data_IF_619397087748
#
_entry.id   IF_619397087748
#
_cell.length_a   1.000
_cell.length_b   1.000
_cell.length_c   1.000
_cell.angle_alpha   90.00
_cell.angle_beta   90.00
_cell.angle_gamma   90.00
#
_symmetry.space_group_name_H-M   'P 1'
#
loop_
_entity.id
_entity.type
_entity.pdbx_description
1 polymer ?
#
# COMPACT_ATOMS: atom_id res chain seq x y z
N UNK A 1 -18.03 -0.31 -20.65
CA UNK A 1 -18.36 0.17 -18.90
C UNK A 1 -17.17 0.25 -18.49
N UNK A 2 -16.20 0.89 -18.00
CA UNK A 2 -15.10 0.96 -17.49
C UNK A 2 -15.07 -0.39 -16.24
N UNK A 3 -14.01 -1.03 -16.06
CA UNK A 3 -13.44 -1.69 -15.20
C UNK A 3 -12.29 -1.75 -14.82
N UNK A 4 -12.56 -1.63 -12.92
CA UNK A 4 -10.90 -1.85 -12.71
C UNK A 4 -10.60 -2.99 -11.90
N UNK A 5 -9.68 -4.13 -12.53
CA UNK A 5 -9.79 -5.50 -12.10
C UNK A 5 -8.79 -5.48 -10.99
N UNK A 6 -9.30 -5.47 -9.53
CA UNK A 6 -7.79 -5.77 -8.36
C UNK A 6 -7.31 -7.49 -8.68
N UNK A 7 -6.19 -7.71 -8.98
CA UNK A 7 -5.64 -9.11 -9.20
C UNK A 7 -4.48 -8.92 -7.91
N UNK A 8 -4.83 -10.37 -7.50
CA UNK A 8 -4.53 -10.05 -5.96
C UNK A 8 -4.15 -11.96 -5.93
N UNK A 9 -2.87 -12.15 -4.94
CA UNK A 9 -2.48 -13.30 -5.47
C UNK A 9 -3.72 -14.01 -4.36
N UNK A 10 -3.97 -15.58 -3.95
CA UNK A 10 -4.92 -16.25 -3.63
C UNK A 10 -3.77 -16.54 -2.10
N UNK A 11 -4.60 -16.69 -1.40
CA UNK A 11 -3.40 -16.75 0.15
C UNK A 11 -3.35 -15.49 0.52
N UNK A 12 -3.02 -14.25 -0.41
CA UNK A 12 -2.13 -13.32 0.47
C UNK A 12 -2.61 -12.71 1.79
N UNK A 13 -3.71 -12.92 2.61
CA UNK A 13 -4.32 -12.85 3.64
C UNK A 13 -4.24 -14.09 4.56
N UNK A 14 -3.71 -15.16 4.44
CA UNK A 14 -3.71 -16.27 5.16
C UNK A 14 -2.62 -16.26 5.80
N UNK A 15 -2.71 -16.79 7.42
CA UNK A 15 -1.73 -16.33 8.09
C UNK A 15 -0.45 -17.32 8.24
N UNK A 16 0.35 -17.59 8.53
CA UNK A 16 1.33 -18.20 8.18
C UNK A 16 0.84 -19.24 9.98
N UNK A 17 0.60 -20.81 9.10
CA UNK A 17 0.17 -21.75 10.36
C UNK A 17 1.42 -22.02 11.48
N UNK A 18 1.54 -21.90 12.12
CA UNK A 18 2.57 -21.90 13.66
C UNK A 18 3.37 -23.64 12.87
N UNK A 19 2.71 -24.59 11.89
CA UNK A 19 2.96 -25.91 11.52
C UNK A 19 3.85 -25.89 10.29
N UNK A 20 3.55 -24.78 9.05
CA UNK A 20 4.40 -24.84 7.87
C UNK A 20 5.73 -23.96 7.76
N UNK A 21 7.08 -25.07 7.48
CA UNK A 21 8.19 -24.31 7.11
C UNK A 21 8.54 -23.54 6.25
N UNK A 22 7.61 -22.95 5.53
CA UNK A 22 6.82 -22.63 4.28
C UNK A 22 6.72 -20.75 4.22
N UNK A 23 7.44 -20.15 4.27
CA UNK A 23 6.87 -18.51 3.78
C UNK A 23 5.73 -18.26 3.71
N UNK A 24 4.94 -17.74 4.06
CA UNK A 24 3.51 -16.96 3.66
C UNK A 24 4.15 -16.16 2.01
N UNK A 25 2.89 -15.92 1.44
CA UNK A 25 2.66 -14.83 0.26
C UNK A 25 3.02 -13.62 1.00
N UNK A 26 2.48 -13.10 1.98
CA UNK A 26 2.71 -11.62 2.66
C UNK A 26 3.69 -11.41 3.47
N UNK A 27 4.75 -12.60 3.21
CA UNK A 27 5.92 -12.75 3.77
C UNK A 27 7.12 -12.84 2.35
N UNK A 28 6.67 -13.46 1.75
CA UNK A 28 7.54 -13.05 0.52
C UNK A 28 7.35 -11.66 -0.35
N UNK A 29 5.77 -10.91 -0.37
CA UNK A 29 5.87 -9.86 -0.51
C UNK A 29 6.67 -8.96 -0.19
N UNK A 30 6.64 -8.62 1.41
CA UNK A 30 7.16 -7.81 2.42
C UNK A 30 8.93 -7.83 1.84
N UNK A 31 9.73 -9.31 1.55
CA UNK A 31 10.93 -9.25 1.45
C UNK A 31 10.98 -8.79 0.25
N UNK A 32 10.14 -9.25 -0.54
CA UNK A 32 10.47 -8.46 -2.20
C UNK A 32 10.17 -6.87 -1.86
N UNK A 33 9.72 -6.31 -1.39
CA UNK A 33 9.51 -5.43 -1.14
C UNK A 33 10.57 -4.25 -0.79
N UNK A 34 11.12 -4.87 0.44
CA UNK A 34 11.90 -4.35 1.05
C UNK A 34 12.96 -4.64 0.21
N UNK A 35 13.21 -5.94 -0.56
CA UNK A 35 14.85 -6.12 -1.48
C UNK A 35 14.52 -4.86 -2.69
N UNK A 36 13.74 -5.27 -3.97
CA UNK A 36 13.72 -4.90 -5.01
C UNK A 36 12.97 -3.51 -4.94
N UNK A 37 12.18 -3.01 -4.11
CA UNK A 37 11.63 -1.30 -3.94
C UNK A 37 12.22 -0.71 -3.27
N UNK A 38 12.79 -0.84 -2.17
CA UNK A 38 13.70 -0.03 -1.27
C UNK A 38 15.28 -0.17 -1.44
N UNK A 39 15.87 -0.86 -2.16
CA UNK A 39 17.06 -1.85 -2.85
C UNK A 39 17.69 -2.08 -1.61
N UNK A 40 17.36 -3.05 -0.61
CA UNK A 40 18.01 -3.47 0.62
C UNK A 40 18.05 -4.88 0.59
N UNK A 41 19.52 -5.47 0.19
CA UNK A 41 19.99 -6.14 0.05
C UNK A 41 20.11 -7.31 1.56
N UNK A 42 20.46 -8.34 1.24
CA UNK A 42 20.31 -9.29 2.61
C UNK A 42 19.58 -9.40 3.52
N UNK A 43 17.97 -9.13 2.89
CA UNK A 43 17.20 -8.92 4.10
C UNK A 43 16.80 -10.20 4.59
N UNK A 44 16.61 -10.68 6.43
CA UNK A 44 16.27 -11.75 7.35
C UNK A 44 15.20 -11.25 7.74
N UNK A 45 14.50 -12.09 8.25
CA UNK A 45 13.86 -12.56 9.51
C UNK A 45 14.33 -11.80 10.65
N UNK A 46 13.16 -10.86 11.26
CA UNK A 46 13.67 -10.82 12.87
C UNK A 46 13.55 -11.78 13.68
N UNK A 47 14.18 -11.68 14.74
CA UNK A 47 13.61 -12.46 15.70
C UNK A 47 13.12 -11.62 17.06
N UNK A 48 11.95 -12.58 17.43
CA UNK A 48 11.23 -12.36 18.16
C UNK A 48 11.36 -12.31 19.75
N UNK A 49 12.14 -13.22 20.04
CA UNK A 49 12.97 -13.60 21.34
C UNK A 49 13.45 -12.41 22.03
N UNK A 50 14.11 -11.24 20.62
CA UNK A 50 14.61 -10.29 21.45
C UNK A 50 13.97 -8.93 21.14
N UNK A 51 12.52 -8.89 20.46
CA UNK A 51 11.35 -7.94 19.77
C UNK A 51 12.49 -7.56 18.61
N UNK A 52 12.66 -8.36 18.00
CA UNK A 52 13.20 -6.94 16.05
C UNK A 52 12.34 -7.00 15.55
N UNK A 53 11.83 -6.06 14.73
CA UNK A 53 10.88 -5.43 13.72
C UNK A 53 10.65 -7.36 12.78
N UNK A 54 9.76 -7.04 11.89
CA UNK A 54 9.38 -8.26 11.02
C UNK A 54 10.55 -8.51 10.50
N UNK A 55 11.25 -7.85 9.51
CA UNK A 55 12.68 -8.13 8.87
C UNK A 55 13.67 -6.89 9.64
N UNK A 56 14.73 -7.65 9.37
CA UNK A 56 16.31 -6.86 9.29
C UNK A 56 17.06 -6.89 8.42
N UNK A 57 17.73 -5.41 8.39
CA UNK A 57 18.51 -5.63 7.01
C UNK A 57 19.99 -4.50 7.68
N UNK A 58 21.08 -5.81 7.74
CA UNK A 58 22.34 -5.30 9.16
C UNK A 58 21.91 -4.79 9.93
N UNK A 59 21.41 -3.49 10.43
CA UNK A 59 21.21 -2.78 11.88
C UNK A 59 19.96 -1.88 11.78
N UNK A 60 19.30 -2.10 10.62
CA UNK A 60 17.92 -1.31 10.05
C UNK A 60 16.80 -2.07 10.90
N UNK A 61 15.93 -1.78 11.01
CA UNK A 61 14.21 -2.49 10.96
C UNK A 61 13.61 -1.96 10.53
N UNK A 62 12.72 -3.12 10.05
CA UNK A 62 11.96 -2.80 9.12
C UNK A 62 10.51 -3.70 9.68
N UNK A 63 9.95 -3.10 9.93
CA UNK A 63 8.35 -3.51 10.24
C UNK A 63 7.44 -3.37 9.19
N UNK A 64 5.99 -4.48 8.80
CA UNK A 64 5.61 -4.19 7.29
C UNK A 64 4.03 -4.70 7.68
N UNK A 65 3.22 -3.80 7.34
CA UNK A 65 1.92 -3.95 6.97
C UNK A 65 1.22 -4.05 5.87
N UNK A 66 -0.10 -4.73 5.94
CA UNK A 66 -0.95 -4.07 4.95
C UNK A 66 -2.00 -3.12 5.87
N UNK A 67 -2.55 -2.07 5.25
CA UNK A 67 -3.70 -1.11 5.04
C UNK A 67 -4.47 -1.27 4.02
N UNK A 68 -5.48 -2.18 4.21
CA UNK A 68 -6.37 -2.36 3.34
C UNK A 68 -7.95 -2.21 3.85
N UNK A 69 -8.54 -1.46 2.74
CA UNK A 69 -10.28 -0.65 3.13
C UNK A 69 -10.75 -1.86 3.42
N UNK A 70 -11.76 -2.00 4.38
CA UNK A 70 -12.43 -2.59 5.02
C UNK A 70 -13.60 -3.70 4.28
N UNK A 71 -13.96 -2.47 2.74
CA UNK A 71 -14.69 -2.98 1.81
C UNK A 71 -14.22 -4.22 1.06
N UNK A 72 -13.08 -3.97 0.59
CA UNK A 72 -11.94 -5.10 -0.10
C UNK A 72 -12.15 -6.27 1.02
N UNK A 73 -11.70 -6.34 2.03
CA UNK A 73 -11.60 -7.18 3.50
C UNK A 73 -13.01 -8.27 3.39
N UNK A 74 -14.23 -7.67 3.13
CA UNK A 74 -15.60 -7.93 3.08
C UNK A 74 -15.60 -9.08 1.74
N UNK A 75 -15.65 -8.49 0.38
CA UNK A 75 -15.35 -8.72 -1.10
C UNK A 75 -14.34 -10.05 -1.02
N UNK A 76 -13.51 -9.92 -0.62
CA UNK A 76 -12.24 -10.74 -0.37
C UNK A 76 -12.68 -12.73 0.31
N UNK A 77 -13.66 -11.90 1.33
CA UNK A 77 -14.66 -13.22 1.88
C UNK A 77 -15.70 -13.86 1.44
N UNK A 78 -16.40 -13.16 0.15
CA UNK A 78 -17.40 -13.76 -0.41
C UNK A 78 -18.50 -12.63 0.73
N UNK A 79 -18.31 -11.90 1.30
CA UNK A 79 -19.65 -11.70 2.13
C UNK A 79 -20.35 -10.35 1.63
N UNK A 80 -20.30 -9.47 0.68
CA UNK A 80 -21.19 -8.54 0.55
C UNK A 80 -20.41 -8.16 -0.99
N UNK A 81 -21.30 -8.09 -2.16
CA UNK A 81 -21.21 -7.17 -3.16
C UNK A 81 -21.01 -6.04 -3.07
N UNK A 82 -19.66 -4.92 -4.03
CA UNK A 82 -19.51 -3.92 -3.32
C UNK A 82 -20.83 -3.21 -3.77
N UNK A 83 -21.07 -2.39 -2.70
CA UNK A 83 -21.72 -1.41 -2.72
C UNK A 83 -21.82 -0.10 -3.41
N UNK A 84 -22.60 0.25 -4.43
CA UNK A 84 -22.31 1.28 -5.35
C UNK A 84 -22.22 2.54 -5.08
N UNK A 85 -22.21 3.18 -3.75
CA UNK A 85 -22.39 4.22 -3.16
C UNK A 85 -20.31 4.40 -2.79
N UNK A 86 -20.43 5.27 -3.69
CA UNK A 86 -19.00 5.82 -3.69
C UNK A 86 -18.55 6.79 -2.43
N UNK A 87 -18.96 6.50 -1.39
CA UNK A 87 -18.70 6.78 -0.10
C UNK A 87 -17.38 6.85 0.43
N UNK A 88 -16.49 7.65 0.27
CA UNK A 88 -15.33 8.41 0.47
C UNK A 88 -14.13 6.94 0.84
N UNK A 89 -13.67 6.53 -0.05
CA UNK A 89 -12.62 5.99 -0.34
C UNK A 89 -11.36 6.18 -0.07
N UNK A 90 -11.42 7.83 -0.45
CA UNK A 90 -10.25 8.13 0.37
C UNK A 90 -10.27 8.16 2.26
N UNK A 91 -11.14 8.59 2.59
CA UNK A 91 -11.11 8.63 4.29
C UNK A 91 -11.13 7.09 4.50
N UNK A 92 -11.63 5.71 3.98
CA UNK A 92 -11.39 4.24 4.32
C UNK A 92 -9.66 4.36 4.14
N UNK A 93 -9.06 4.71 3.06
CA UNK A 93 -7.85 4.16 3.06
C UNK A 93 -7.05 5.34 4.18
N UNK A 94 -7.42 6.72 4.68
CA UNK A 94 -6.62 7.16 5.52
C UNK A 94 -6.80 6.52 6.76
N UNK A 95 -8.17 6.13 6.86
CA UNK A 95 -8.22 5.74 8.16
C UNK A 95 -7.52 4.11 8.16
N UNK A 96 -7.32 3.33 7.38
CA UNK A 96 -6.81 1.64 7.46
C UNK A 96 -5.27 1.95 7.31
N UNK A 97 -4.60 3.20 6.77
CA UNK A 97 -3.19 3.53 6.90
C UNK A 97 -2.84 4.16 8.49
N UNK A 98 -3.85 5.33 9.11
CA UNK A 98 -3.34 5.20 10.28
C UNK A 98 -3.99 4.44 11.45
N UNK A 99 -4.97 3.50 11.13
CA UNK A 99 -5.16 2.43 12.12
C UNK A 99 -4.08 1.80 12.23
N UNK A 100 -3.38 1.39 10.92
CA UNK A 100 -1.85 0.15 10.56
C UNK A 100 -0.65 0.72 11.38
N UNK A 101 -1.09 1.91 11.22
CA UNK A 101 0.25 2.96 11.69
C UNK A 101 0.58 2.85 13.49
N UNK A 102 -0.84 2.82 14.13
CA UNK A 102 -1.05 3.61 15.21
C UNK A 102 -0.86 2.02 16.12
N UNK A 103 -1.49 0.81 15.31
CA UNK A 103 -1.24 -0.49 15.87
C UNK A 103 0.45 -0.87 15.98
N UNK A 104 1.05 -0.10 14.96
CA UNK A 104 2.57 -0.75 14.78
C UNK A 104 3.44 0.15 15.96
N UNK A 105 3.25 1.13 16.02
CA UNK A 105 3.58 1.89 16.69
C UNK A 105 3.68 1.80 18.42
N UNK A 106 2.64 1.11 18.85
CA UNK A 106 2.33 0.76 20.24
C UNK A 106 3.17 -0.67 20.42
N UNK A 107 4.47 -1.20 19.63
CA UNK A 107 5.15 -2.21 20.02
C UNK A 107 6.67 -2.08 20.04
N UNK A 108 6.93 -2.70 21.36
CA UNK A 108 7.99 -2.12 21.70
C UNK A 108 9.34 -2.54 20.70
N UNK A 109 10.09 -2.34 20.03
CA UNK A 109 11.09 -3.15 19.14
C UNK A 109 12.29 -2.81 20.06
N UNK A 110 13.78 -3.74 19.79
CA UNK A 110 14.95 -4.22 19.92
C UNK A 110 15.82 -2.52 19.46
N UNK A 111 14.79 -2.25 18.18
CA UNK A 111 15.94 -0.83 17.47
C UNK A 111 14.42 0.31 16.95
N UNK A 112 15.08 1.45 16.53
CA UNK A 112 13.88 2.32 15.68
C UNK A 112 13.70 1.65 14.08
N UNK A 113 12.89 1.33 14.08
CA UNK A 113 12.28 0.47 12.63
C UNK A 113 11.69 1.85 11.78
N UNK A 114 12.14 1.13 10.90
CA UNK A 114 11.27 1.99 9.23
C UNK A 114 9.67 0.74 9.02
N UNK A 115 9.01 1.67 9.36
CA UNK A 115 7.43 1.14 8.91
C UNK A 115 6.75 1.01 7.41
N UNK A 116 7.23 0.10 6.74
CA UNK A 116 6.68 -0.02 5.37
C UNK A 116 4.87 -0.60 5.38
N UNK A 117 3.94 0.14 4.80
CA UNK A 117 2.07 -0.22 4.15
C UNK A 117 2.33 -0.38 3.24
N UNK A 118 2.03 -1.39 2.67
CA UNK A 118 1.06 -1.86 1.83
C UNK A 118 -0.05 -1.38 0.90
N UNK A 119 -0.68 -0.68 0.55
CA UNK A 119 -2.27 -0.04 0.60
C UNK A 119 -2.93 -1.36 -0.71
N UNK A 120 -3.84 -1.39 -0.17
CA UNK A 120 -4.85 -2.52 -1.07
C UNK A 120 -6.65 -1.24 -0.98
N UNK A 121 -6.49 -0.74 -1.44
CA UNK A 121 -7.68 0.60 -1.83
C UNK A 121 -8.70 -0.04 -2.88
N UNK A 122 -10.12 0.03 -2.71
CA UNK A 122 -11.08 0.43 -3.55
C UNK A 122 -10.71 0.54 -5.00
N UNK A 123 -10.34 2.16 -4.64
CA UNK A 123 -9.36 2.68 -5.83
C UNK A 123 -8.04 3.19 -5.64
N UNK A 124 -6.97 2.83 -6.04
CA UNK A 124 -6.54 3.47 -6.15
C UNK A 124 -5.56 4.97 -6.83
N UNK A 125 -6.13 5.96 -6.04
CA UNK A 125 -6.10 7.20 -6.19
C UNK A 125 -4.77 8.17 -5.65
N UNK A 126 -3.91 8.35 -5.43
CA UNK A 126 -3.11 9.13 -4.83
C UNK A 126 -1.99 9.47 -5.69
N UNK A 127 -2.04 8.12 -6.95
CA UNK A 127 -1.30 8.27 -8.20
C UNK A 127 -1.87 8.42 -9.28
N UNK A 128 -2.18 9.40 -10.25
CA UNK A 128 -2.84 8.91 -11.42
C UNK A 128 -2.17 8.81 -12.78
N UNK A 129 -2.14 8.33 -13.71
CA UNK A 129 -1.91 8.24 -15.15
C UNK A 129 -2.10 9.68 -15.74
N UNK A 130 -0.79 10.32 -16.06
CA UNK A 130 -0.80 11.73 -16.32
C UNK A 130 -1.97 11.74 -17.71
N UNK A 131 -2.23 10.71 -18.28
CA UNK A 131 -2.88 10.98 -19.62
C UNK A 131 -4.56 11.12 -19.15
N UNK A 132 -5.09 10.56 -18.11
CA UNK A 132 -6.59 10.83 -17.37
C UNK A 132 -6.58 12.19 -16.70
N UNK A 133 -5.56 13.21 -16.68
CA UNK A 133 -5.80 14.56 -15.99
C UNK A 133 -5.83 16.10 -17.20
N UNK A 134 -5.94 15.39 -18.34
CA UNK A 134 -5.83 16.96 -19.16
C UNK A 134 -6.53 17.58 -19.84
N UNK A 135 -7.86 17.20 -19.61
CA UNK A 135 -9.38 17.69 -20.34
C UNK A 135 -10.16 18.33 -19.55
N UNK A 136 -10.17 17.84 -18.07
CA UNK A 136 -11.12 18.71 -17.42
C UNK A 136 -11.01 19.35 -15.94
N UNK A 137 -11.57 20.74 -15.57
CA UNK A 137 -11.31 21.43 -14.87
C UNK A 137 -11.82 20.65 -13.55
N UNK A 138 -13.30 19.95 -13.26
CA UNK A 138 -13.81 19.50 -12.33
C UNK A 138 -12.73 18.35 -11.96
N UNK A 139 -12.16 17.19 -13.01
CA UNK A 139 -11.28 16.42 -12.39
C UNK A 139 -10.17 17.26 -11.64
N UNK A 140 -9.22 17.65 -12.04
CA UNK A 140 -8.18 19.02 -11.53
C UNK A 140 -8.90 19.13 -10.28
N UNK A 141 -9.66 20.13 -9.75
CA UNK A 141 -10.50 20.30 -8.70
C UNK A 141 -10.41 19.12 -7.68
N UNK A 142 -10.85 17.65 -8.09
CA UNK A 142 -11.10 16.83 -7.47
C UNK A 142 -10.08 16.08 -7.18
N UNK A 143 -8.81 15.99 -7.92
CA UNK A 143 -7.56 15.30 -7.72
C UNK A 143 -6.38 16.64 -7.11
N UNK A 144 -6.89 18.01 -6.52
CA UNK A 144 -6.35 18.78 -6.06
C UNK A 144 -6.86 18.38 -4.17
N UNK A 145 -7.86 18.36 -4.07
CA UNK A 145 -8.83 18.06 -2.87
C UNK A 145 -8.34 16.49 -2.33
N UNK A 146 -8.21 15.53 -3.28
CA UNK A 146 -7.37 14.24 -3.05
C UNK A 146 -5.50 14.26 -2.11
N UNK A 147 -5.07 15.36 -3.31
CA UNK A 147 -3.59 15.26 -2.96
C UNK A 147 -3.56 16.36 -1.41
N UNK A 148 -4.41 17.18 -1.60
CA UNK A 148 -4.14 17.86 0.03
C UNK A 148 -4.79 17.32 1.07
N UNK A 149 -5.80 15.86 0.83
CA UNK A 149 -5.81 15.32 2.31
C UNK A 149 -5.25 14.27 2.45
N UNK A 150 -4.32 13.90 1.15
CA UNK A 150 -3.16 12.60 1.53
C UNK A 150 -2.20 13.14 2.12
N UNK A 151 -1.35 14.49 1.62
CA UNK A 151 -0.25 15.36 1.96
C UNK A 151 -0.91 15.68 3.62
N UNK A 152 -1.76 15.95 4.22
CA UNK A 152 -2.13 16.05 5.50
C UNK A 152 -2.08 14.76 6.04
N UNK A 153 -2.61 13.86 5.48
CA UNK A 153 -2.63 12.03 6.36
C UNK A 153 -0.60 12.67 6.26
N UNK A 154 0.08 12.93 5.62
CA UNK A 154 1.96 12.89 5.54
C UNK A 154 2.52 13.50 6.52
N UNK A 155 2.10 14.73 6.65
CA UNK A 155 1.93 15.50 7.61
C UNK A 155 1.57 15.19 8.99
N UNK A 156 0.80 14.57 9.09
CA UNK A 156 0.52 14.23 10.81
C UNK A 156 0.86 12.91 11.28
N UNK A 157 1.12 11.83 9.86
CA UNK A 157 2.48 10.71 9.97
C UNK A 157 3.85 10.90 10.53
N UNK A 158 4.40 12.13 10.09
CA UNK A 158 5.45 12.62 10.17
C UNK A 158 5.86 13.41 11.63
N UNK A 159 4.50 14.16 11.98
CA UNK A 159 5.03 14.73 13.44
C UNK A 159 4.42 13.81 14.05
N UNK A 160 3.78 12.88 13.84
CA UNK A 160 3.48 12.17 15.44
C UNK A 160 4.19 11.32 15.56
N UNK A 161 5.04 10.03 14.30
CA UNK A 161 5.60 8.92 14.48
C UNK A 161 7.27 9.46 14.10
N UNK A 162 7.64 10.06 13.16
CA UNK A 162 9.00 10.00 12.85
C UNK A 162 9.82 11.14 13.49
N UNK A 163 8.97 12.50 13.42
CA UNK A 163 9.72 13.51 14.31
C UNK A 163 10.14 13.24 15.98
N UNK A 164 9.05 12.16 16.31
CA UNK A 164 9.32 11.55 17.63
C UNK A 164 10.13 10.55 17.89
N UNK A 165 10.53 10.08 16.92
CA UNK A 165 11.65 9.43 16.68
C UNK A 165 10.83 7.18 16.87
N UNK A 166 9.88 7.67 16.74
CA UNK A 166 8.74 6.19 16.41
C UNK A 166 9.45 5.05 15.57
N UNK A 167 9.27 6.16 14.57
CA UNK A 167 10.07 5.20 13.51
C UNK A 167 11.26 6.42 12.79
N UNK A 168 12.05 5.59 11.98
CA UNK A 168 12.96 6.09 11.35
C UNK A 168 12.60 6.75 9.93
N UNK A 169 11.50 5.99 9.76
CA UNK A 169 10.49 6.80 8.39
C UNK A 169 9.44 5.62 8.67
N UNK A 170 8.52 6.23 7.44
CA UNK A 170 7.01 5.49 7.23
C UNK A 170 7.52 5.82 5.34
N UNK A 171 7.65 4.48 4.83
CA UNK A 171 7.36 4.74 3.59
C UNK A 171 5.40 3.72 3.10
N UNK A 172 4.96 4.42 2.28
CA UNK A 172 3.69 3.86 1.85
C UNK A 172 3.74 3.49 0.45
N UNK A 173 2.91 2.32 0.23
CA UNK A 173 3.04 1.57 -1.41
C UNK A 173 1.73 1.45 -1.72
N UNK A 174 1.57 2.15 -2.50
CA UNK A 174 0.23 2.15 -3.14
C UNK A 174 0.36 1.17 -5.13
N UNK A 175 -0.11 0.22 -5.02
CA UNK A 175 -0.16 -0.84 -6.54
C UNK A 175 -0.95 0.70 -7.64
N UNK A 176 -0.42 0.75 -9.12
CA UNK A 176 -0.94 1.46 -9.86
C UNK A 176 -2.25 0.89 -10.62
N UNK A 177 -2.63 1.92 -11.67
CA UNK A 177 -3.38 1.12 -12.69
C UNK A 177 -2.29 0.54 -13.83
N UNK A 178 -1.34 0.55 -13.43
CA UNK A 178 -0.28 0.28 -14.71
C UNK A 178 0.52 -1.09 -14.35
N UNK A 179 0.16 -1.46 -13.62
CA UNK A 179 0.70 -2.63 -12.65
C UNK A 179 1.91 -2.07 -12.55
N UNK A 180 2.49 -1.22 -11.86
CA UNK A 180 3.53 -0.20 -11.30
C UNK A 180 3.42 -0.24 -9.74
N UNK A 181 3.74 1.02 -8.32
CA UNK A 181 3.97 0.91 -7.69
C UNK A 181 4.46 2.67 -7.61
N UNK A 182 3.46 2.88 -6.86
CA UNK A 182 4.24 4.73 -6.01
C UNK A 182 4.26 4.32 -4.71
N UNK A 183 5.79 4.71 -4.50
CA UNK A 183 6.37 4.36 -3.12
C UNK A 183 6.73 6.05 -2.95
N UNK A 184 6.14 6.34 -1.64
CA UNK A 184 5.62 7.50 -0.88
C UNK A 184 6.92 7.48 0.55
N UNK A 185 7.56 8.36 -0.10
CA UNK A 185 8.51 8.60 1.34
C UNK A 185 7.81 9.35 2.48
N UNK A 186 7.85 9.08 3.71
CA UNK A 186 7.00 10.47 4.26
C UNK A 186 8.40 11.40 5.12
N UNK A 187 9.47 10.68 5.56
CA UNK A 187 10.21 11.79 6.00
C UNK A 187 10.84 12.80 4.97
N UNK A 188 10.63 12.38 3.30
CA UNK A 188 11.51 12.90 2.05
C UNK A 188 10.67 13.70 2.19
N UNK A 189 8.99 13.65 1.93
CA UNK A 189 7.78 14.68 2.40
C UNK A 189 7.76 15.91 3.20
N UNK A 190 8.54 15.29 4.14
CA UNK A 190 8.66 16.50 5.48
C UNK A 190 9.31 17.40 4.86
N UNK A 191 10.70 17.10 4.46
CA UNK A 191 12.15 17.54 4.36
C UNK A 191 12.35 18.39 3.20
N UNK A 192 12.10 17.66 1.96
CA UNK A 192 11.91 17.66 0.86
C UNK A 192 11.14 17.43 0.00
N UNK A 193 9.97 18.25 -0.46
CA UNK A 193 8.50 17.91 -0.98
C UNK A 193 8.36 17.53 -2.36
N UNK A 194 9.72 17.79 -2.81
CA UNK A 194 9.81 17.60 -4.44
C UNK A 194 10.32 15.94 -4.57
N UNK A 195 10.78 15.09 -3.77
CA UNK A 195 10.95 13.92 -3.56
C UNK A 195 10.56 12.97 -3.19
N UNK A 196 9.87 13.10 -2.54
CA UNK A 196 8.98 11.90 -2.04
C UNK A 196 8.27 10.90 -2.66
N UNK A 197 8.02 10.90 -4.00
CA UNK A 197 7.65 10.07 -4.26
C UNK A 197 8.05 9.45 -5.72
N UNK A 198 8.60 7.73 -6.11
CA UNK A 198 9.03 7.28 -6.78
C UNK A 198 8.07 6.21 -7.48
N UNK A 199 8.28 6.04 -8.54
CA UNK A 199 7.73 4.56 -9.29
C UNK A 199 8.53 3.82 -9.38
N UNK A 200 8.14 2.92 -8.95
CA UNK A 200 8.87 1.64 -9.27
C UNK A 200 8.00 0.13 -9.59
N UNK A 201 8.96 -0.46 -10.30
CA UNK A 201 8.51 -1.65 -10.88
C UNK A 201 9.08 -2.81 -10.08
N UNK A 202 8.73 -4.19 -10.23
CA UNK A 202 8.77 -5.69 -9.58
C UNK A 202 9.39 -6.16 -11.07
N UNK A 203 10.27 -6.97 -10.13
CA UNK A 203 10.61 -8.12 -11.63
C UNK A 203 9.71 -9.11 -11.56
N UNK A 204 8.89 -9.14 -10.53
CA UNK A 204 8.29 -10.77 -10.56
C UNK A 204 6.32 -9.80 -10.28
N UNK A 205 5.70 -8.97 -10.60
CA UNK A 205 4.11 -8.48 -10.65
C UNK A 205 3.61 -9.41 -10.41
N UNK A 206 3.75 -10.24 -10.64
CA UNK A 206 2.21 -11.96 -10.44
C UNK A 206 3.27 -11.99 -8.58
N UNK A 207 3.39 -11.24 -7.96
CA UNK A 207 3.84 -11.51 -6.31
C UNK A 207 2.74 -10.95 -5.71
N UNK A 208 2.41 -9.81 -6.43
CA UNK A 208 1.92 -7.93 -5.54
C UNK A 208 0.51 -8.16 -5.75
N UNK A 209 -0.42 -7.50 -5.37
CA UNK A 209 -1.48 -6.83 -5.47
C UNK A 209 -1.25 -5.72 -6.89
N UNK A 210 -2.06 -6.02 -7.50
CA UNK A 210 -1.87 -4.84 -8.89
C UNK A 210 -3.56 -4.63 -9.27
N UNK A 211 -3.60 -3.66 -10.06
CA UNK A 211 -4.88 -3.39 -10.75
C UNK A 211 -4.57 -3.01 -12.12
N UNK A 212 -5.71 -3.11 -12.90
CA UNK A 212 -5.15 -2.94 -14.32
C UNK A 212 -6.93 -2.15 -14.69
N UNK A 213 -6.76 -1.23 -15.43
CA UNK A 213 -7.87 -0.69 -15.66
C UNK A 213 -8.34 -0.96 -17.38
N UNK A 214 -9.74 -1.41 -17.47
CA UNK A 214 -10.57 -1.99 -18.66
C UNK A 214 -11.41 -0.65 -18.91
N UNK A 215 -11.17 -1.05 -20.25
CA UNK A 215 -12.54 -0.23 -21.57
C UNK A 215 -12.98 1.06 -21.03
N UNK A 216 -11.38 1.80 -20.27
CA UNK A 216 -11.65 3.33 -19.62
C UNK A 216 -11.10 4.35 -20.89
N UNK A 217 -11.88 4.70 -21.89
CA UNK A 217 -11.26 5.89 -22.37
C UNK A 217 -11.70 7.10 -22.03
N UNK A 218 -12.41 7.88 -20.92
CA UNK A 218 -12.42 8.73 -20.63
C UNK A 218 -12.29 8.87 -19.01
N UNK A 219 -11.81 9.83 -18.15
CA UNK A 219 -11.68 9.95 -16.62
C UNK A 219 -13.18 10.12 -16.28
N UNK A 220 -14.35 10.11 -16.78
CA UNK A 220 -15.41 10.12 -16.53
C UNK A 220 -16.14 8.95 -16.20
N UNK A 221 -15.45 8.05 -16.81
CA UNK A 221 -16.11 6.50 -16.67
C UNK A 221 -15.03 5.88 -15.01
N UNK A 222 -14.46 6.48 -14.71
CA UNK A 222 -13.88 6.76 -13.64
C UNK A 222 -14.95 6.47 -12.36
N UNK A 223 -15.56 7.43 -12.48
CA UNK A 223 -16.34 7.36 -11.46
C UNK A 223 -17.73 6.01 -11.24
N UNK A 224 -17.74 5.34 -12.16
CA UNK A 224 -18.48 4.55 -12.48
C UNK A 224 -18.26 3.13 -12.44
N UNK A 225 -16.99 3.34 -12.04
CA UNK A 225 -15.62 1.64 -11.83
C UNK A 225 -16.73 0.33 -11.19
N UNK A 226 -17.01 -0.05 -11.43
CA UNK A 226 -17.28 -1.55 -10.93
C UNK A 226 -15.71 -2.32 -10.65
N UNK A 227 -15.29 -2.68 -9.96
CA UNK A 227 -13.89 -3.43 -8.94
C UNK A 227 -14.36 -5.00 -9.52
N UNK A 228 -13.54 -5.26 -10.11
CA UNK A 228 -13.78 -6.92 -10.26
C UNK A 228 -12.62 -7.44 -9.33
N UNK A 229 -12.66 -8.49 -8.42
CA UNK A 229 -11.19 -9.22 -8.01
C UNK A 229 -11.12 -10.05 -8.68
N UNK A 230 -9.31 -10.38 -9.64
CA UNK A 230 -8.97 -11.47 -9.81
C UNK A 230 -8.02 -12.25 -9.24
N UNK A 231 -8.01 -13.86 -8.85
CA UNK A 231 -7.48 -14.12 -7.81
C UNK A 231 -6.83 -14.87 -8.70
N UNK A 232 -5.23 -15.46 -8.33
CA UNK A 232 -4.47 -15.91 -9.01
C UNK A 232 -3.61 -16.37 -8.13
N UNK A 233 -3.05 -17.82 -8.82
CA UNK A 233 -2.05 -18.58 -7.48
C UNK A 233 -1.04 -18.58 -8.34
N UNK A 234 0.27 -17.94 -7.29
CA UNK A 234 1.91 -17.81 -7.46
C UNK A 234 2.33 -19.41 -7.62
N UNK A 235 2.87 -19.69 -8.50
CA UNK A 235 3.39 -20.83 -8.90
C UNK A 235 5.03 -21.24 -8.45
N UNK A 236 5.04 -22.14 -7.58
CA UNK A 236 5.87 -21.92 -6.64
C UNK A 236 7.62 -22.30 -7.20
#
# INVERSE_FOLDING_TARGET
MAVVELHIPSNLFDSAKAENSFESVSERISKAFIKDILNELNVRRGDDKINEPDYMVNKKGYEVTFAVDSKIIQLLKGVKELDDSLQNIEEELIKAISEATERKANKNYSCISNLVIITISTMPTWYIIPNLSKECNLIKKYWDIIYKTRNNLFEKLYRQYIALNTFENIYIIQPTFDGKFALFNIKDFAINKNNFLTIVTSSNTRMFPTYKLIDAETPEEIKSLKIKIVNYKINK
#
